data_IF_777332312337
#
_entry.id   IF_777332312337
#
_cell.length_a   1.000
_cell.length_b   1.000
_cell.length_c   1.000
_cell.angle_alpha   90.00
_cell.angle_beta   90.00
_cell.angle_gamma   90.00
#
_symmetry.space_group_name_H-M   'P 1'
#
loop_
_entity.id
_entity.type
_entity.pdbx_description
1 polymer ?
#
# COMPACT_ATOMS: atom_id res chain seq x y z
N UNK A 1 13.69 -36.06 -13.14
CA UNK A 1 13.40 -34.82 -12.46
C UNK A 1 11.61 -34.60 -12.27
N UNK A 2 11.04 -34.79 -10.97
CA UNK A 2 10.12 -34.98 -10.57
C UNK A 2 9.39 -33.60 -9.77
N UNK A 3 8.18 -33.10 -10.54
CA UNK A 3 7.76 -32.47 -9.94
C UNK A 3 7.20 -32.07 -8.24
N UNK A 4 7.69 -32.19 -7.38
CA UNK A 4 7.40 -32.40 -5.62
C UNK A 4 8.20 -31.65 -5.12
N UNK A 5 9.06 -30.41 -5.03
CA UNK A 5 10.13 -30.63 -4.56
C UNK A 5 9.85 -28.70 -4.26
N UNK A 6 9.13 -28.19 -5.70
CA UNK A 6 8.58 -27.13 -5.43
C UNK A 6 7.40 -26.72 -4.47
N UNK A 7 6.30 -27.32 -4.17
CA UNK A 7 5.14 -27.26 -3.64
C UNK A 7 5.72 -27.00 -1.83
N UNK A 8 6.98 -28.33 -1.06
CA UNK A 8 7.37 -27.34 0.00
C UNK A 8 7.65 -26.32 0.41
N UNK A 9 8.40 -25.44 -0.29
CA UNK A 9 9.10 -24.58 -0.26
C UNK A 9 7.98 -23.39 -0.05
N UNK A 10 6.50 -23.53 -0.12
CA UNK A 10 5.92 -22.50 -0.37
C UNK A 10 4.75 -22.72 0.61
N UNK A 11 4.73 -23.75 1.80
CA UNK A 11 4.49 -24.08 2.85
C UNK A 11 4.72 -23.07 4.02
N UNK A 12 5.84 -22.70 4.09
CA UNK A 12 6.24 -22.31 5.08
C UNK A 12 6.84 -20.45 5.01
N UNK A 13 6.03 -19.88 4.41
CA UNK A 13 6.18 -18.56 4.27
C UNK A 13 4.90 -17.58 4.14
N UNK A 14 3.96 -17.62 5.27
CA UNK A 14 2.61 -16.97 5.02
C UNK A 14 2.69 -15.73 4.52
N UNK A 15 3.55 -14.82 3.62
CA UNK A 15 3.52 -13.43 3.12
C UNK A 15 2.86 -13.54 1.65
N UNK A 16 2.54 -14.54 0.80
CA UNK A 16 2.03 -14.13 -0.51
C UNK A 16 0.94 -13.89 -0.81
N UNK A 17 0.01 -13.64 0.34
CA UNK A 17 -1.38 -13.34 0.27
C UNK A 17 -1.65 -11.84 0.95
N UNK A 18 -0.82 -11.62 1.81
CA UNK A 18 -0.75 -10.57 2.43
C UNK A 18 -0.13 -9.00 1.58
N UNK A 19 0.64 -9.11 0.71
CA UNK A 19 1.19 -8.43 -0.54
C UNK A 19 0.70 -8.09 -1.25
N UNK A 20 -0.92 -9.05 -1.63
CA UNK A 20 -1.56 -8.75 -2.78
C UNK A 20 -2.67 -7.36 -2.08
N UNK A 21 -2.67 -7.58 -0.90
CA UNK A 21 -4.34 -6.30 -0.76
C UNK A 21 -3.40 -4.70 -0.46
N UNK A 22 -1.67 -4.77 0.07
CA UNK A 22 -1.21 -4.01 -0.13
C UNK A 22 -0.64 -2.53 -1.44
N UNK A 23 -1.12 -2.87 -2.77
CA UNK A 23 -0.88 -1.95 -3.92
C UNK A 23 -1.26 -1.09 -4.00
N UNK A 24 -2.57 -0.63 -3.73
CA UNK A 24 -3.07 0.79 -3.91
C UNK A 24 -2.97 1.82 -3.00
N UNK A 25 -2.83 1.39 -1.56
CA UNK A 25 -2.57 2.24 -0.28
C UNK A 25 -1.04 2.51 -0.38
N UNK A 26 -0.47 1.36 -0.74
CA UNK A 26 0.61 1.31 0.06
C UNK A 26 1.83 2.44 -1.69
N UNK A 27 1.12 2.02 -2.60
CA UNK A 27 2.07 3.34 -3.85
C UNK A 27 1.17 4.59 -3.52
N UNK A 28 -0.02 4.68 -3.16
CA UNK A 28 -0.87 5.95 -2.87
C UNK A 28 -0.02 6.84 -1.50
N UNK A 29 0.41 5.93 -0.47
CA UNK A 29 1.11 6.70 0.46
C UNK A 29 2.56 6.79 -0.13
N UNK A 30 3.19 6.38 -0.86
CA UNK A 30 5.25 6.27 -0.91
C UNK A 30 4.74 7.35 -1.85
N UNK A 31 4.14 7.42 -2.67
CA UNK A 31 4.02 8.50 -3.93
C UNK A 31 3.19 9.75 -3.03
N UNK A 32 2.67 9.94 -2.64
CA UNK A 32 1.82 11.46 -2.13
C UNK A 32 3.03 11.87 -0.70
N UNK A 33 3.71 10.82 0.12
CA UNK A 33 4.27 11.53 1.04
C UNK A 33 5.85 11.84 0.64
N UNK A 34 6.02 11.42 -0.29
CA UNK A 34 7.26 11.89 -1.10
C UNK A 34 7.46 13.06 -1.65
N UNK A 35 5.93 13.38 -1.92
CA UNK A 35 5.24 14.71 -2.71
C UNK A 35 5.28 16.18 -1.25
N UNK A 36 4.88 15.81 -0.31
CA UNK A 36 4.61 16.55 0.36
C UNK A 36 5.76 16.67 1.41
N UNK A 37 6.74 15.98 1.39
CA UNK A 37 7.98 16.51 1.83
C UNK A 37 8.65 17.08 0.82
N UNK A 38 8.92 17.01 -0.27
CA UNK A 38 9.46 17.62 -1.35
C UNK A 38 8.45 19.18 -1.00
N UNK A 39 7.51 19.16 -1.26
CA UNK A 39 6.78 20.72 -1.05
C UNK A 39 6.95 21.29 -0.05
N UNK A 40 7.23 20.48 1.47
CA UNK A 40 7.13 21.09 2.83
C UNK A 40 8.50 20.56 3.64
N UNK A 41 9.49 21.28 2.44
CA UNK A 41 10.78 20.90 3.24
C UNK A 41 11.43 21.45 5.05
N UNK A 42 11.01 20.40 5.51
CA UNK A 42 11.14 20.67 6.80
C UNK A 42 10.02 20.41 7.62
N UNK A 43 8.50 19.44 7.06
CA UNK A 43 7.45 18.84 7.59
C UNK A 43 7.90 17.50 8.26
N UNK A 44 7.60 16.94 9.46
CA UNK A 44 8.16 15.63 9.88
C UNK A 44 7.31 14.89 8.84
N UNK A 45 8.12 13.40 8.90
CA UNK A 45 7.55 11.80 8.51
C UNK A 45 5.93 11.81 8.46
N UNK A 46 5.89 12.48 10.47
CA UNK A 46 4.55 11.65 11.40
C UNK A 46 3.52 12.86 10.48
N UNK A 47 3.80 14.11 10.24
CA UNK A 47 2.81 14.96 9.60
C UNK A 47 2.79 14.69 8.16
N UNK A 48 3.49 14.69 7.35
CA UNK A 48 3.48 14.32 5.94
C UNK A 48 2.78 12.74 6.30
N UNK A 49 2.78 11.82 6.86
CA UNK A 49 2.38 10.22 6.67
C UNK A 49 0.50 10.99 7.08
N UNK A 50 0.48 11.60 7.95
CA UNK A 50 -0.87 12.00 8.63
C UNK A 50 -1.66 12.88 7.31
N UNK A 51 -0.93 14.20 6.78
CA UNK A 51 -2.01 14.75 5.39
C UNK A 51 -2.09 13.62 4.65
N UNK A 52 -1.30 12.71 4.29
CA UNK A 52 -1.40 12.00 2.65
C UNK A 52 -2.55 10.60 3.66
N UNK A 53 -2.85 10.60 4.78
CA UNK A 53 -3.87 9.31 5.22
C UNK A 53 -5.05 10.25 5.20
N UNK A 54 -4.93 11.30 5.30
CA UNK A 54 -6.41 12.08 5.45
C UNK A 54 -6.54 12.26 3.55
N UNK A 55 -6.03 12.52 3.00
CA UNK A 55 -5.77 12.47 1.35
C UNK A 55 -6.52 11.24 1.37
N UNK A 56 -5.95 9.97 1.45
CA UNK A 56 -6.27 8.97 1.09
C UNK A 56 -8.13 8.56 1.31
N UNK A 57 -7.94 8.87 2.48
CA UNK A 57 -9.80 8.78 3.32
C UNK A 57 -11.08 9.24 2.02
N UNK A 58 -10.84 10.55 1.23
CA UNK A 58 -11.01 10.91 0.07
C UNK A 58 -10.50 10.50 -1.09
N UNK A 59 -9.50 9.97 -1.74
CA UNK A 59 -9.41 9.43 -2.69
C UNK A 59 -10.15 8.64 -3.44
N UNK A 60 -10.19 8.57 -4.87
CA UNK A 60 -11.08 7.98 -5.70
C UNK A 60 -10.80 6.43 -5.96
N UNK A 61 -8.99 6.25 -5.36
CA UNK A 61 -8.28 4.75 -5.50
C UNK A 61 -8.64 4.04 -4.44
N UNK A 62 -9.22 4.48 -3.16
CA UNK A 62 -9.46 4.19 -2.02
C UNK A 62 -11.12 3.24 -2.18
N UNK A 63 -10.89 1.94 -2.32
CA UNK A 63 -11.93 0.89 -2.30
C UNK A 63 -13.13 1.17 -1.31
N UNK A 64 -13.18 2.12 -0.12
CA UNK A 64 -14.07 2.49 0.60
C UNK A 64 -15.08 3.81 0.46
N UNK A 65 -14.13 4.46 -0.53
CA UNK A 65 -14.57 5.51 -1.31
C UNK A 65 -15.55 5.49 -2.44
N UNK A 66 -15.32 4.27 -2.95
CA UNK A 66 -15.64 3.47 -4.37
C UNK A 66 -16.32 2.85 -4.01
N UNK A 67 -17.68 3.10 -3.25
CA UNK A 67 -18.77 1.60 -2.82
C UNK A 67 -19.39 1.60 -4.72
N UNK A 68 -19.13 2.07 -5.21
CA UNK A 68 -19.83 1.65 -6.74
C UNK A 68 -19.69 0.40 -7.25
N UNK A 69 -18.58 -0.30 -6.76
CA UNK A 69 -18.44 -1.69 -7.64
C UNK A 69 -19.11 -2.69 -6.66
N UNK A 70 -19.92 -3.17 -7.03
CA UNK A 70 -20.93 -4.68 -6.03
C UNK A 70 -19.88 -6.08 -6.45
#
# INVERSE_FOLDING_TARGET
>A
MTNFEFARVYLLFPTIIERRLAPQYNQFMKNNVSKVKADNPGITHKEAFKQVALMWATAKENPKVNKEVA
#
